data_IF_382168116731
#
_entry.id   IF_382168116731
#
_cell.length_a   1.000
_cell.length_b   1.000
_cell.length_c   1.000
_cell.angle_alpha   90.00
_cell.angle_beta   90.00
_cell.angle_gamma   90.00
#
_symmetry.space_group_name_H-M   'P 1'
#
loop_
_entity.id
_entity.type
_entity.pdbx_description
1 polymer ?
#
# COMPACT_ATOMS: atom_id res chain seq x y z
N UNK A 1 -5.39 -15.59 -9.21
CA UNK A 1 -6.59 -14.93 -9.26
C UNK A 1 -6.64 -14.84 -7.63
N UNK A 2 -7.08 -15.98 -7.16
CA UNK A 2 -7.22 -16.44 -5.88
C UNK A 2 -6.04 -15.46 -4.73
N UNK A 3 -5.47 -15.62 -4.96
CA UNK A 3 -4.19 -15.12 -3.69
C UNK A 3 -4.31 -13.00 -4.37
N UNK A 4 -4.39 -12.94 -5.29
CA UNK A 4 -4.42 -10.96 -5.20
C UNK A 4 -5.48 -10.94 -4.51
N UNK A 5 -7.14 -12.04 -4.87
CA UNK A 5 -7.67 -11.56 -4.08
C UNK A 5 -7.43 -11.39 -2.20
N UNK A 6 -6.88 -12.10 -2.18
CA UNK A 6 -6.60 -12.25 -0.51
C UNK A 6 -5.82 -11.51 -0.39
N UNK A 7 -4.55 -11.12 -0.62
CA UNK A 7 -3.71 -10.04 -0.19
C UNK A 7 -4.42 -8.60 -0.09
N UNK A 8 -5.43 -7.99 -1.40
CA UNK A 8 -5.91 -7.26 -1.70
C UNK A 8 -7.14 -7.24 -0.38
N UNK A 9 -7.87 -7.85 0.07
CA UNK A 9 -8.77 -7.79 1.29
C UNK A 9 -8.21 -8.27 2.46
N UNK A 10 -6.75 -8.62 2.88
CA UNK A 10 -5.80 -8.19 3.98
C UNK A 10 -5.29 -6.21 4.06
N UNK A 11 -5.29 -6.10 2.82
CA UNK A 11 -5.09 -4.85 2.84
C UNK A 11 -6.57 -4.16 3.38
N UNK A 12 -7.22 -4.33 2.46
CA UNK A 12 -8.15 -3.38 2.98
C UNK A 12 -8.99 -3.69 4.40
N UNK A 13 -9.00 -5.05 4.96
CA UNK A 13 -8.92 -4.80 6.27
C UNK A 13 -8.16 -4.11 6.92
N UNK A 14 -7.12 -4.57 6.91
CA UNK A 14 -5.85 -2.94 7.84
C UNK A 14 -5.94 -1.82 7.53
N UNK A 15 -6.71 -1.41 5.97
CA UNK A 15 -6.98 -0.24 6.38
C UNK A 15 -7.96 -0.06 6.98
N UNK A 16 -9.18 -0.57 7.06
CA UNK A 16 -10.14 -0.32 8.54
C UNK A 16 -9.55 -0.74 9.28
N UNK A 17 -9.00 -1.80 10.03
CA UNK A 17 -8.13 -1.40 11.33
C UNK A 17 -7.38 -0.12 11.65
N UNK A 18 -6.75 -0.06 10.99
CA UNK A 18 -5.88 1.58 10.77
C UNK A 18 -7.20 3.28 10.93
N UNK A 19 -7.96 2.69 10.41
CA UNK A 19 -9.31 4.03 10.82
C UNK A 19 -9.68 4.09 11.49
N UNK A 20 -10.33 2.91 12.22
CA UNK A 20 -10.50 2.69 13.83
C UNK A 20 -9.50 3.17 14.90
N UNK A 21 -8.43 2.93 14.76
CA UNK A 21 -7.06 3.40 15.46
C UNK A 21 -7.19 4.51 15.56
N UNK A 22 -7.31 5.26 14.44
CA UNK A 22 -6.65 6.52 13.89
C UNK A 22 -6.52 7.59 14.92
N UNK A 23 -7.49 7.48 15.75
CA UNK A 23 -7.54 8.64 16.98
C UNK A 23 -6.58 8.33 18.09
N UNK A 24 -6.04 6.91 18.36
CA UNK A 24 -5.06 6.65 18.69
C UNK A 24 -3.43 7.57 18.92
N UNK A 25 -2.47 8.16 19.51
CA UNK A 25 -1.43 8.80 19.46
C UNK A 25 -0.56 7.66 18.87
N UNK A 26 -0.11 6.71 18.76
CA UNK A 26 0.47 5.79 18.33
C UNK A 26 0.19 5.17 17.00
N UNK A 27 -1.00 5.66 16.06
CA UNK A 27 -2.02 5.27 15.11
C UNK A 27 -0.77 5.68 13.92
N UNK A 28 0.35 6.43 13.74
CA UNK A 28 0.89 6.12 12.85
C UNK A 28 1.87 5.33 12.20
N UNK A 29 2.39 4.65 13.36
CA UNK A 29 3.07 3.47 13.61
C UNK A 29 1.96 2.27 13.35
N UNK A 30 1.23 2.33 13.52
CA UNK A 30 0.32 1.00 13.02
C UNK A 30 -0.04 1.03 11.71
N UNK A 31 0.08 2.00 10.91
CA UNK A 31 -0.26 2.32 9.49
C UNK A 31 0.82 1.23 8.54
N UNK A 32 2.07 1.84 8.89
CA UNK A 32 3.09 0.88 7.75
C UNK A 32 3.71 -0.63 8.49
N UNK A 33 2.79 -0.54 9.66
CA UNK A 33 3.59 -1.76 10.53
C UNK A 33 1.63 -2.70 9.53
N UNK A 34 0.41 -2.12 9.49
CA UNK A 34 -0.25 -3.76 9.20
C UNK A 34 -0.06 -3.49 7.66
N UNK A 35 0.02 -2.70 6.49
CA UNK A 35 0.29 -2.86 4.95
C UNK A 35 1.50 -4.19 4.83
N UNK A 36 2.40 -3.57 5.49
CA UNK A 36 3.33 -4.87 5.34
C UNK A 36 3.39 -5.94 6.03
N UNK A 37 2.43 -6.18 6.90
CA UNK A 37 2.24 -7.92 7.56
C UNK A 37 1.34 -7.92 7.00
N UNK A 38 -0.24 -7.54 5.88
CA UNK A 38 -1.13 -7.85 5.43
C UNK A 38 -0.83 -8.32 4.22
N UNK A 39 0.57 -7.78 3.31
CA UNK A 39 1.43 -7.90 1.96
C UNK A 39 2.12 -9.52 2.08
N UNK A 40 3.30 -9.03 3.73
CA UNK A 40 4.37 -10.41 3.97
C UNK A 40 2.96 -11.71 4.08
N UNK A 41 2.12 -11.51 5.37
CA UNK A 41 1.86 -12.64 5.60
C UNK A 41 0.34 -13.29 4.65
N UNK A 42 0.23 -12.80 3.77
CA UNK A 42 -0.59 -13.39 2.33
C UNK A 42 0.30 -14.07 1.06
N UNK A 43 1.35 -13.40 1.44
CA UNK A 43 2.30 -13.78 0.54
C UNK A 43 3.61 -14.72 0.96
N UNK A 44 3.12 -15.23 2.27
CA UNK A 44 4.63 -16.25 2.91
C UNK A 44 5.04 -17.13 2.32
N UNK A 45 4.70 -17.68 1.10
CA UNK A 45 5.46 -18.85 0.71
C UNK A 45 6.68 -18.18 -0.45
N UNK A 46 5.88 -17.13 -1.02
CA UNK A 46 6.62 -16.28 -2.18
C UNK A 46 7.78 -15.35 -1.77
N UNK A 47 8.21 -15.19 0.02
CA UNK A 47 9.10 -14.60 0.38
C UNK A 47 10.91 -15.21 -0.01
N UNK A 48 11.41 -14.59 -0.65
CA UNK A 48 12.42 -14.82 -1.37
C UNK A 48 13.72 -15.63 -0.33
N UNK A 49 13.78 -15.19 0.55
CA UNK A 49 14.60 -15.33 2.45
C UNK A 49 14.30 -17.24 2.70
N UNK A 50 15.42 -17.66 2.90
CA UNK A 50 15.31 -18.73 3.51
C UNK A 50 14.95 -18.58 4.99
N UNK A 51 15.06 -17.93 5.76
CA UNK A 51 14.26 -17.62 6.61
C UNK A 51 13.46 -16.93 6.88
N UNK A 52 12.10 -17.54 6.26
CA UNK A 52 10.80 -16.58 6.54
C UNK A 52 10.86 -15.57 7.15
N UNK A 53 10.47 -15.55 8.38
CA UNK A 53 10.38 -15.02 9.75
C UNK A 53 11.36 -13.32 9.53
N UNK A 54 12.77 -13.96 9.03
CA UNK A 54 13.63 -12.81 9.01
C UNK A 54 13.59 -11.76 8.30
N UNK A 55 12.74 -12.30 6.71
CA UNK A 55 12.03 -11.88 5.70
C UNK A 55 11.00 -11.01 5.93
N UNK A 56 10.06 -11.31 6.45
CA UNK A 56 9.07 -10.95 7.00
C UNK A 56 9.14 -9.61 8.09
N UNK A 57 10.22 -9.21 9.02
CA UNK A 57 10.79 -8.56 10.69
C UNK A 57 11.37 -7.34 9.22
N UNK A 58 12.30 -7.68 8.16
CA UNK A 58 12.71 -6.94 7.53
C UNK A 58 11.55 -6.42 6.55
N UNK A 59 11.21 -6.59 5.87
CA UNK A 59 10.02 -5.97 5.33
C UNK A 59 9.21 -4.91 6.25
N UNK A 60 9.05 -5.59 7.44
CA UNK A 60 8.45 -4.97 8.61
C UNK A 60 9.42 -3.63 8.88
N UNK A 61 10.29 -3.86 9.13
CA UNK A 61 11.61 -2.86 9.75
C UNK A 61 11.91 -1.63 8.26
N UNK A 62 11.81 -1.91 7.46
CA UNK A 62 11.93 -1.72 6.24
C UNK A 62 11.00 -0.57 5.55
N UNK A 63 9.65 -0.69 6.08
CA UNK A 63 8.28 -0.14 5.07
C UNK A 63 7.77 0.92 6.82
N UNK A 64 8.46 0.53 7.83
CA UNK A 64 8.61 1.92 9.15
C UNK A 64 9.75 3.05 8.65
N UNK A 65 10.47 2.22 8.05
CA UNK A 65 11.71 3.35 7.83
C UNK A 65 11.16 4.37 6.60
N UNK A 66 10.77 3.58 5.82
CA UNK A 66 10.24 4.63 4.77
C UNK A 66 9.13 5.37 4.59
N UNK A 67 8.15 4.77 5.88
CA UNK A 67 6.91 5.64 6.66
C UNK A 67 7.50 6.85 6.91
N UNK A 68 8.17 6.97 8.15
CA UNK A 68 9.10 7.85 8.65
C UNK A 68 9.57 8.76 7.27
N UNK A 69 10.17 8.69 6.59
CA UNK A 69 11.37 9.14 5.45
C UNK A 69 9.74 10.13 4.50
N UNK A 70 8.50 9.47 4.39
CA UNK A 70 7.41 10.08 3.41
C UNK A 70 6.78 10.74 3.79
N UNK A 71 6.72 10.55 5.58
CA UNK A 71 6.15 12.29 6.30
C UNK A 71 6.71 12.64 6.55
N UNK A 72 8.28 12.58 6.80
CA UNK A 72 8.81 13.74 6.87
C UNK A 72 9.39 14.96 5.53
N UNK A 73 9.74 13.70 4.58
CA UNK A 73 9.67 15.52 3.10
C UNK A 73 7.84 15.26 2.62
N UNK A 74 7.41 14.75 2.89
CA UNK A 74 5.65 15.38 3.11
C UNK A 74 5.31 16.51 3.84
N UNK A 75 5.29 16.35 5.12
CA UNK A 75 4.93 17.39 5.76
C UNK A 75 6.48 19.01 5.55
N UNK A 76 7.90 18.49 5.52
CA UNK A 76 8.80 19.47 5.89
C UNK A 76 9.18 19.92 4.77
N UNK A 77 8.76 19.50 3.40
CA UNK A 77 9.32 19.97 1.27
C UNK A 77 8.09 19.81 1.07
N UNK A 78 7.40 19.29 1.11
CA UNK A 78 6.26 19.68 0.30
C UNK A 78 4.73 19.85 0.84
N UNK A 79 4.59 20.02 2.36
CA UNK A 79 3.58 20.84 2.87
C UNK A 79 3.26 22.48 2.38
N UNK A 80 4.98 23.24 2.34
CA UNK A 80 4.46 24.84 1.49
C UNK A 80 3.72 24.92 0.24
N UNK A 81 3.72 23.92 -0.31
CA UNK A 81 3.36 23.50 -1.91
C UNK A 81 1.91 23.83 -2.33
N UNK A 82 1.52 23.35 -0.66
CA UNK A 82 -0.11 23.16 -0.88
C UNK A 82 -0.77 21.63 -1.01
N UNK A 83 -2.02 21.69 -1.37
CA UNK A 83 -2.74 19.91 -1.63
C UNK A 83 -2.54 19.26 -2.20
N UNK A 84 -1.78 19.60 -3.77
CA UNK A 84 -1.04 18.91 -4.40
C UNK A 84 0.04 18.15 -4.16
N UNK A 85 0.50 18.77 -2.92
CA UNK A 85 1.57 17.99 -2.44
C UNK A 85 1.16 16.83 -1.73
N UNK A 86 0.45 16.58 -0.89
CA UNK A 86 -0.11 15.51 -0.62
C UNK A 86 -0.32 14.44 -1.78
N UNK A 87 -0.94 14.77 -2.60
CA UNK A 87 -0.74 13.98 -3.64
C UNK A 87 0.45 13.15 -4.45
N UNK A 88 1.32 13.76 -4.19
CA UNK A 88 2.82 14.11 -4.68
C UNK A 88 3.23 12.95 -3.39
N UNK A 89 3.63 13.16 -2.12
CA UNK A 89 3.76 12.17 -0.46
C UNK A 89 3.09 11.03 -0.64
N UNK A 90 1.80 10.81 -1.31
CA UNK A 90 1.07 9.41 -1.39
C UNK A 90 1.59 8.73 -2.70
N UNK A 91 2.10 9.14 -3.60
CA UNK A 91 2.73 8.23 -4.54
C UNK A 91 3.75 8.22 -4.30
N UNK A 92 4.92 8.61 -3.66
CA UNK A 92 5.58 8.71 -3.24
C UNK A 92 6.27 7.70 -2.56
N UNK A 93 5.19 7.23 -1.25
CA UNK A 93 4.96 6.61 0.03
C UNK A 93 4.39 4.97 -1.09
N UNK A 94 3.68 4.99 -1.67
CA UNK A 94 3.31 3.70 -2.89
C UNK A 94 4.50 3.28 -4.01
N UNK A 95 5.28 3.85 -4.15
CA UNK A 95 6.97 4.00 -5.02
C UNK A 95 7.92 3.13 -4.45
N UNK A 96 7.54 3.79 -3.21
CA UNK A 96 8.89 3.48 -2.10
C UNK A 96 8.40 1.76 -1.60
N UNK A 97 7.26 1.80 -0.80
CA UNK A 97 6.78 0.78 -0.58
C UNK A 97 6.40 -0.49 -1.09
N UNK A 98 6.20 -0.35 -2.66
CA UNK A 98 6.43 -1.02 -4.03
C UNK A 98 7.95 -1.68 -3.99
N UNK A 99 8.80 -0.62 -3.88
CA UNK A 99 10.73 -1.37 -4.01
C UNK A 99 10.77 -1.64 -2.71
N UNK A 100 10.71 -1.76 -2.05
CA UNK A 100 10.59 -2.28 -0.29
C UNK A 100 9.89 -3.73 -1.03
N UNK A 101 8.69 -3.85 -1.31
CA UNK A 101 8.15 -5.12 -1.41
C UNK A 101 8.90 -5.81 -2.32
N UNK A 102 9.68 -4.96 -3.69
CA UNK A 102 10.07 -6.09 -4.49
C UNK A 102 11.75 -6.68 -3.99
N UNK A 103 12.34 -6.25 -2.93
CA UNK A 103 13.47 -6.75 -2.32
C UNK A 103 12.67 -8.30 -1.79
N UNK A 104 12.06 -8.26 -1.28
CA UNK A 104 11.48 -9.62 -0.70
C UNK A 104 10.82 -10.50 -1.72
N UNK A 105 9.76 -9.69 -2.34
CA UNK A 105 8.52 -10.41 -2.50
C UNK A 105 8.83 -9.94 -4.23
N UNK A 106 9.36 -10.82 -5.20
CA UNK A 106 9.90 -10.04 -6.06
C UNK A 106 9.13 -10.34 -7.59
N UNK A 107 8.62 -8.81 -8.45
CA UNK A 107 7.39 -8.28 -9.20
C UNK A 107 8.25 -8.85 -10.49
N UNK A 108 7.51 -10.23 -11.19
CA UNK A 108 8.16 -10.53 -12.39
C UNK A 108 8.14 -9.44 -13.65
N UNK A 109 7.26 -8.38 -13.60
CA UNK A 109 7.19 -7.30 -14.18
C UNK A 109 7.74 -5.70 -13.89
N UNK A 110 8.45 -5.58 -12.58
CA UNK A 110 8.90 -4.66 -12.04
C UNK A 110 8.52 -3.22 -12.85
N UNK A 111 9.13 -3.14 -13.88
CA UNK A 111 8.68 -1.49 -14.20
C UNK A 111 6.57 -1.33 -14.66
N UNK A 112 6.33 -2.01 -14.89
CA UNK A 112 5.28 -2.29 -15.56
C UNK A 112 4.22 -2.42 -14.24
N UNK A 113 4.06 -3.15 -12.86
CA UNK A 113 3.96 -2.70 -11.76
C UNK A 113 4.25 -1.40 -11.24
N UNK A 114 5.32 -1.18 -11.11
CA UNK A 114 5.54 0.26 -10.58
C UNK A 114 4.63 1.25 -11.53
N UNK A 115 4.32 1.30 -12.75
CA UNK A 115 3.75 2.48 -12.90
C UNK A 115 1.76 1.98 -12.74
N UNK A 116 1.30 0.69 -12.70
CA UNK A 116 0.39 0.13 -12.42
C UNK A 116 0.28 0.71 -10.73
N UNK A 117 1.16 0.63 -9.75
CA UNK A 117 1.24 0.92 -8.49
C UNK A 117 1.05 2.50 -8.16
N UNK A 118 1.69 3.58 -9.08
CA UNK A 118 1.68 4.90 -9.52
C UNK A 118 0.46 5.27 -9.61
N UNK A 119 0.17 4.54 -10.73
CA UNK A 119 -1.07 5.62 -11.42
C UNK A 119 -2.71 5.06 -10.24
N UNK A 120 -2.18 4.10 -10.23
CA UNK A 120 -3.14 3.52 -8.76
C UNK A 120 -3.30 4.62 -7.78
N UNK A 121 -1.93 4.85 -7.34
CA UNK A 121 -1.73 5.63 -5.75
C UNK A 121 -2.18 7.36 -6.19
N UNK A 122 -2.04 7.45 -7.79
CA UNK A 122 -2.47 8.77 -7.73
C UNK A 122 -4.24 8.54 -7.84
N UNK A 123 -4.63 7.76 -7.75
CA UNK A 123 -6.27 7.76 -7.74
C UNK A 123 -7.06 7.93 -6.76
N UNK A 124 -5.99 7.57 -5.65
CA UNK A 124 -6.74 7.85 -3.76
C UNK A 124 -7.79 8.73 -3.66
N UNK A 125 -6.82 10.17 -4.29
CA UNK A 125 -7.19 11.65 -3.71
C UNK A 125 -8.41 11.46 -4.14
N UNK A 126 -8.37 11.76 -5.64
CA UNK A 126 -9.58 11.89 -6.39
C UNK A 126 -11.08 10.96 -6.05
N UNK A 127 -10.78 9.60 -5.64
CA UNK A 127 -11.51 8.95 -4.64
C UNK A 127 -12.25 9.11 -3.45
N UNK A 128 -11.20 9.31 -2.66
CA UNK A 128 -11.37 9.90 -1.46
C UNK A 128 -12.32 11.09 -1.56
N UNK A 129 -11.85 12.19 -2.56
CA UNK A 129 -12.91 13.47 -2.50
C UNK A 129 -14.08 13.40 -3.12
N UNK A 130 -14.14 11.97 -4.21
CA UNK A 130 -15.93 12.00 -4.61
C UNK A 130 -16.69 11.33 -3.60
N UNK A 131 -15.75 10.40 -2.10
CA UNK A 131 -16.65 9.42 -1.13
C UNK A 131 -17.37 10.83 -0.16
N UNK A 132 -16.35 11.27 -0.23
CA UNK A 132 -16.66 12.80 0.87
C UNK A 132 -18.05 13.46 0.05
N UNK A 133 -17.70 13.83 -1.10
CA UNK A 133 -18.59 14.81 -1.69
C UNK A 133 -19.79 13.70 -1.92
N UNK A 134 -20.08 12.53 -1.76
CA UNK A 134 -20.73 11.85 -1.85
C UNK A 134 -21.12 10.32 -1.50
N UNK A 135 -21.43 10.84 0.20
CA UNK A 135 -21.54 9.55 1.08
C UNK A 135 -22.50 8.62 0.89
N UNK A 136 -22.45 7.80 -0.12
CA UNK A 136 -23.61 6.93 -0.32
C UNK A 136 -23.59 5.30 0.64
N UNK A 137 -22.43 6.01 1.28
CA UNK A 137 -22.73 4.60 2.70
C UNK A 137 -22.74 5.32 3.69
N UNK A 138 -23.78 5.63 4.56
CA UNK A 138 -23.55 5.74 6.79
C UNK A 138 -22.77 4.62 6.69
N UNK A 139 -21.29 4.60 6.62
CA UNK A 139 -20.52 3.79 7.44
C UNK A 139 -20.16 4.74 8.34
N UNK A 140 -20.70 5.08 9.94
CA UNK A 140 -21.04 5.93 10.83
C UNK A 140 -19.34 5.87 11.40
N UNK A 141 -18.12 5.01 10.89
CA UNK A 141 -17.21 4.92 11.77
C UNK A 141 -16.10 5.64 10.64
N UNK A 142 -16.41 5.92 9.23
CA UNK A 142 -15.26 6.78 8.70
C UNK A 142 -15.49 8.21 8.12
N UNK A 143 -15.18 9.48 8.93
CA UNK A 143 -14.90 10.75 8.52
C UNK A 143 -14.40 11.12 7.28
N UNK A 144 -14.59 11.58 6.35
CA UNK A 144 -14.14 11.75 4.83
C UNK A 144 -12.90 11.70 4.68
N UNK A 145 -12.12 12.22 5.78
CA UNK A 145 -10.36 12.23 5.55
C UNK A 145 -9.74 11.31 6.19
N UNK A 146 -10.19 10.39 6.64
CA UNK A 146 -10.13 9.36 7.58
C UNK A 146 -10.17 7.73 6.53
N UNK A 147 -10.74 8.04 5.50
CA UNK A 147 -11.34 7.10 4.32
C UNK A 147 -9.94 6.74 3.26
N UNK A 148 -8.89 8.03 3.54
CA UNK A 148 -7.88 8.20 2.58
C UNK A 148 -6.61 6.66 2.93
N UNK A 149 -6.52 6.84 4.05
CA UNK A 149 -5.83 5.57 4.30
C UNK A 149 -6.41 3.60 4.15
N UNK A 150 -7.19 4.25 4.20
CA UNK A 150 -8.24 2.94 3.72
C UNK A 150 -8.34 2.50 2.10
N UNK A 151 -8.34 3.79 1.37
CA UNK A 151 -8.57 3.73 0.41
C UNK A 151 -7.29 3.42 -0.35
N UNK A 152 -6.55 4.33 0.04
CA UNK A 152 -4.98 3.97 -0.49
C UNK A 152 -4.13 2.52 -0.06
N UNK A 153 -4.84 1.99 1.06
CA UNK A 153 -4.48 0.44 1.36
C UNK A 153 -5.15 0.00 0.15
N UNK A 154 -5.94 -0.03 0.08
CA UNK A 154 -7.18 -1.13 -1.00
C UNK A 154 -6.44 -0.92 -2.18
N UNK A 155 -6.05 0.47 -2.99
CA UNK A 155 -5.67 0.66 -4.38
C UNK A 155 -4.14 0.24 -4.65
N UNK A 156 -3.11 0.54 -3.24
CA UNK A 156 -1.93 0.24 -3.43
C UNK A 156 -1.62 -1.34 -3.14
N UNK A 157 -2.40 -2.07 -2.24
CA UNK A 157 -2.34 -2.88 -1.74
C UNK A 157 -2.82 -4.35 -3.21
N UNK A 158 -3.95 -3.96 -3.95
CA UNK A 158 -4.08 -4.39 -5.34
C UNK A 158 -3.16 -4.16 -6.28
N UNK A 159 -2.38 -3.14 -6.85
CA UNK A 159 -1.28 -2.94 -7.16
C UNK A 159 -0.25 -3.65 -6.64
N UNK A 160 0.18 -3.81 -5.68
CA UNK A 160 1.26 -4.44 -5.04
C UNK A 160 1.18 -6.49 -6.01
N UNK A 161 -0.46 -6.98 -5.14
CA UNK A 161 -0.61 -8.02 -4.78
C UNK A 161 -0.87 -8.52 -6.71
N UNK A 162 -1.21 -7.80 -7.20
CA UNK A 162 -1.23 -7.59 -9.33
C UNK A 162 0.19 -7.93 -9.10
N UNK A 163 1.53 -6.85 -8.85
CA UNK A 163 2.64 -7.23 -9.13
C UNK A 163 3.02 -8.37 -8.39
N UNK A 164 3.07 -8.79 -7.14
CA UNK A 164 3.30 -10.20 -7.03
C UNK A 164 2.89 -11.81 -8.02
N UNK A 165 1.75 -11.67 -8.21
CA UNK A 165 1.10 -12.36 -8.99
C UNK A 165 1.14 -12.61 -10.65
N UNK A 166 1.47 -11.43 -11.46
CA UNK A 166 1.38 -11.52 -12.55
C UNK A 166 2.42 -12.25 -13.48
N UNK A 167 1.71 -13.01 -14.14
CA UNK A 167 2.65 -14.33 -14.31
C UNK A 167 3.92 -14.15 -15.67
N UNK A 168 5.14 -14.53 -15.17
CA UNK A 168 6.31 -14.32 -16.28
C UNK A 168 5.91 -14.62 -17.38
N UNK A 169 5.73 -14.26 -19.02
CA UNK A 169 5.44 -14.56 -20.05
C UNK A 169 6.59 -15.32 -20.58
N UNK A 170 6.24 -16.55 -20.27
CA UNK A 170 7.27 -17.55 -21.36
C UNK A 170 6.64 -17.39 -22.51
N UNK A 171 7.83 -17.09 -23.47
CA UNK A 171 7.69 -17.77 -24.91
C UNK A 171 6.93 -18.72 -24.95
N UNK A 172 7.41 -19.93 -24.21
CA UNK A 172 7.47 -21.75 -24.37
C UNK A 172 5.37 -21.74 -24.36
N UNK A 173 4.58 -20.91 -23.58
CA UNK A 173 3.72 -21.33 -23.61
C UNK A 173 2.63 -21.83 -24.31
N UNK A 174 3.44 -21.43 -26.03
CA UNK A 174 2.93 -21.40 -27.29
C UNK A 174 3.47 -22.39 -27.88
N UNK A 175 4.39 -23.17 -27.87
CA UNK A 175 5.07 -24.30 -28.73
C UNK A 175 4.50 -25.30 -28.03
#
# INVERSE_FOLDING_TARGET
>A
MFRIGLTSFCCILAGFISSVFINWDWSFILIPTLISLAVSLSNFDKISFPKKLIGILLHWFLSMVIFVITICVTVFILSPMGLHAMYVGSALAAILFALITNILLPFPKFWLSMVIIFGLSLLVWPIADYMHAHPTFKLVALDGRENIITIWYSIVGFGVASGIHRRKYNSDDNA
#
